data_IF_737662015283
#
_entry.id   IF_737662015283
#
_cell.length_a   1.000
_cell.length_b   1.000
_cell.length_c   1.000
_cell.angle_alpha   90.00
_cell.angle_beta   90.00
_cell.angle_gamma   90.00
#
_symmetry.space_group_name_H-M   'P 1'
#
loop_
_entity.id
_entity.type
_entity.pdbx_description
1 polymer ?
#
# COMPACT_ATOMS: atom_id res chain seq x y z
N UNK A 1 -42.90 52.10 -12.31
CA UNK A 1 -42.43 50.89 -11.03
C UNK A 1 -41.97 49.45 -12.21
N UNK A 2 -43.01 49.18 -13.06
CA UNK A 2 -43.01 47.78 -14.07
C UNK A 2 -41.41 47.89 -14.81
N UNK A 3 -41.15 48.70 -15.21
CA UNK A 3 -39.19 48.80 -15.82
C UNK A 3 -38.54 48.47 -14.94
N UNK A 4 -38.44 48.95 -13.60
CA UNK A 4 -37.38 48.80 -12.21
C UNK A 4 -37.40 47.27 -12.23
N UNK A 5 -38.66 46.47 -12.44
CA UNK A 5 -38.43 45.36 -11.92
C UNK A 5 -38.13 44.17 -13.15
N UNK A 6 -38.45 44.73 -14.18
CA UNK A 6 -37.55 43.90 -15.46
C UNK A 6 -36.28 43.94 -15.47
N UNK A 7 -35.58 45.39 -14.97
CA UNK A 7 -34.14 45.56 -14.72
C UNK A 7 -33.89 44.51 -13.97
N UNK A 8 -34.34 44.47 -12.60
CA UNK A 8 -33.78 43.43 -11.40
C UNK A 8 -34.01 42.19 -11.78
N UNK A 9 -35.39 41.68 -12.21
CA UNK A 9 -35.18 40.36 -12.76
C UNK A 9 -34.01 40.19 -13.73
N UNK A 10 -33.66 40.84 -14.71
CA UNK A 10 -32.47 40.43 -15.17
C UNK A 10 -31.44 40.46 -14.99
N UNK A 11 -31.15 41.34 -13.79
CA UNK A 11 -29.96 41.21 -13.10
C UNK A 11 -29.97 39.89 -12.57
N UNK A 12 -30.98 39.24 -11.93
CA UNK A 12 -30.69 38.64 -10.85
C UNK A 12 -30.36 36.88 -11.63
N UNK A 13 -31.10 37.21 -13.17
CA UNK A 13 -31.04 35.80 -14.12
C UNK A 13 -29.45 36.06 -14.17
N UNK A 14 -28.65 36.96 -14.78
CA UNK A 14 -27.10 37.18 -15.12
C UNK A 14 -26.52 36.61 -14.10
N UNK A 15 -26.74 36.62 -12.85
CA UNK A 15 -26.00 36.04 -11.65
C UNK A 15 -26.33 34.62 -11.27
N UNK A 16 -26.75 33.82 -11.89
CA UNK A 16 -26.69 32.23 -12.38
C UNK A 16 -25.56 31.77 -13.30
N UNK A 17 -25.25 32.34 -13.92
CA UNK A 17 -24.05 31.96 -14.86
C UNK A 17 -22.55 32.21 -14.36
N UNK A 18 -22.21 32.52 -13.10
CA UNK A 18 -21.04 32.77 -12.32
C UNK A 18 -20.75 31.16 -11.53
N UNK A 19 -21.65 30.19 -11.28
CA UNK A 19 -20.68 28.93 -11.31
C UNK A 19 -20.28 28.09 -12.15
N UNK A 20 -19.22 28.35 -12.97
CA UNK A 20 -18.80 27.22 -13.11
C UNK A 20 -17.26 26.85 -12.54
N UNK A 21 -17.40 26.94 -11.44
CA UNK A 21 -16.71 25.78 -10.81
C UNK A 21 -15.96 24.88 -11.25
N UNK A 22 -14.71 25.31 -11.82
CA UNK A 22 -13.42 23.51 -12.20
C UNK A 22 -13.77 22.56 -10.98
N UNK A 23 -15.15 20.98 -11.42
CA UNK A 23 -15.65 20.11 -11.01
C UNK A 23 -14.17 19.54 -10.86
N UNK A 24 -13.65 19.24 -9.50
CA UNK A 24 -12.50 18.29 -9.31
C UNK A 24 -12.88 16.94 -9.99
N UNK A 25 -11.71 16.66 -11.61
CA UNK A 25 -11.89 15.50 -12.09
C UNK A 25 -11.22 14.27 -11.53
N UNK A 26 -11.21 14.07 -10.32
CA UNK A 26 -11.11 13.25 -9.40
C UNK A 26 -12.03 12.63 -8.41
N UNK A 27 -12.37 11.31 -7.84
CA UNK A 27 -12.85 11.42 -6.94
C UNK A 27 -12.91 12.06 -5.44
N UNK A 28 -13.76 11.40 -4.32
CA UNK A 28 -13.02 11.56 -3.16
C UNK A 28 -13.00 10.02 -2.62
N UNK A 29 -11.10 10.72 -1.79
CA UNK A 29 -10.54 8.71 -1.30
C UNK A 29 -11.23 9.02 0.00
N UNK A 30 -11.93 8.46 0.90
CA UNK A 30 -12.07 8.00 2.38
C UNK A 30 -10.72 7.30 2.72
N UNK A 31 -9.63 7.86 3.48
CA UNK A 31 -8.82 7.18 3.55
C UNK A 31 -9.05 6.24 4.79
N UNK A 32 -8.16 5.24 4.65
CA UNK A 32 -9.12 4.31 5.81
C UNK A 32 -10.17 3.41 6.07
N UNK A 33 -10.69 3.76 4.84
CA UNK A 33 -12.66 3.18 4.35
C UNK A 33 -12.41 2.97 3.10
N UNK A 34 -12.27 2.92 2.16
CA UNK A 34 -11.91 3.25 0.92
C UNK A 34 -11.03 1.91 0.97
N UNK A 35 -11.42 1.09 -0.23
CA UNK A 35 -10.41 -0.41 -0.38
C UNK A 35 -9.77 -0.27 -1.95
N UNK A 36 -8.58 -0.40 -2.10
CA UNK A 36 -7.99 -0.61 -3.09
C UNK A 36 -8.60 -1.76 -3.68
N UNK A 37 -8.76 -1.47 -5.27
CA UNK A 37 -9.03 -2.69 -5.91
C UNK A 37 -8.33 -3.60 -6.23
N UNK A 38 -7.07 -3.50 -6.14
CA UNK A 38 -5.92 -4.65 -6.39
C UNK A 38 -5.39 -5.56 -5.23
N UNK A 39 -5.36 -4.72 -3.97
CA UNK A 39 -4.64 -5.45 -2.45
C UNK A 39 -5.87 -5.81 -1.87
N UNK A 40 -7.16 -5.54 -2.22
CA UNK A 40 -8.08 -5.17 -1.07
C UNK A 40 -8.15 -4.86 0.43
N UNK A 41 -7.12 -4.05 0.37
CA UNK A 41 -6.81 -3.40 1.65
C UNK A 41 -7.65 -1.85 1.41
N UNK A 42 -7.63 -1.13 2.91
CA UNK A 42 -7.91 -0.21 2.54
C UNK A 42 -6.62 1.33 2.39
N UNK A 43 -7.53 2.14 1.40
CA UNK A 43 -6.56 3.14 0.88
C UNK A 43 -5.33 4.21 2.13
N UNK A 44 -4.43 3.96 2.36
CA UNK A 44 -3.73 4.16 4.18
C UNK A 44 -2.70 5.16 3.85
N UNK A 45 -2.46 5.59 2.79
CA UNK A 45 -1.28 7.05 2.67
C UNK A 45 -1.94 8.06 1.69
N UNK A 46 -2.24 9.21 1.88
CA UNK A 46 -2.43 10.19 1.26
C UNK A 46 -1.47 11.00 0.28
N UNK A 47 -0.65 10.15 0.52
CA UNK A 47 0.89 10.51 -0.42
C UNK A 47 0.93 9.66 -1.90
N UNK A 48 0.46 8.45 -2.11
CA UNK A 48 0.90 7.49 -3.20
C UNK A 48 -0.76 7.05 -3.93
N UNK A 49 -1.56 7.40 -3.27
CA UNK A 49 -3.09 6.56 -3.47
C UNK A 49 -3.47 7.08 -4.73
N UNK A 50 -3.72 6.58 -5.75
CA UNK A 50 -4.24 6.54 -7.15
C UNK A 50 -5.62 6.43 -7.02
N UNK A 51 -6.55 7.24 -8.12
CA UNK A 51 -7.83 7.43 -8.49
C UNK A 51 -8.06 7.17 -10.23
N UNK A 52 -8.26 6.24 -10.72
CA UNK A 52 -8.77 6.31 -12.39
C UNK A 52 -9.86 6.11 -12.68
N UNK A 53 -10.18 7.13 -13.12
CA UNK A 53 -11.70 7.42 -13.68
C UNK A 53 -12.17 6.96 -15.24
N UNK A 54 -12.70 5.41 -15.19
CA UNK A 54 -12.84 5.35 -16.66
C UNK A 54 -14.89 4.80 -16.60
N UNK A 55 -15.09 5.33 -18.04
CA UNK A 55 -16.68 5.33 -17.89
C UNK A 55 -17.39 5.72 -16.67
N UNK A 56 -17.14 6.83 -16.26
CA UNK A 56 -17.48 7.66 -15.47
C UNK A 56 -17.11 7.30 -13.84
N UNK A 57 -16.94 5.89 -13.95
CA UNK A 57 -16.41 5.21 -12.49
C UNK A 57 -15.31 5.60 -12.05
N UNK A 58 -15.39 5.64 -10.93
CA UNK A 58 -13.63 5.66 -9.59
C UNK A 58 -13.45 4.40 -9.42
N UNK A 59 -11.88 4.46 -9.59
CA UNK A 59 -11.48 3.07 -9.31
C UNK A 59 -9.85 3.25 -8.67
N UNK A 60 -10.22 3.01 -7.14
CA UNK A 60 -8.65 3.33 -6.08
C UNK A 60 -8.09 2.35 -5.96
N UNK A 61 -6.70 2.77 -5.85
CA UNK A 61 -5.51 1.67 -6.13
C UNK A 61 -4.65 2.68 -4.45
N UNK A 62 -4.37 1.68 -3.98
CA UNK A 62 -3.14 1.94 -2.81
C UNK A 62 -1.54 2.94 -3.38
N UNK A 63 -1.12 2.45 -3.95
CA UNK A 63 -0.24 2.70 -5.12
C UNK A 63 0.10 2.30 -6.43
N UNK A 64 0.42 3.34 -7.16
CA UNK A 64 0.57 3.49 -8.57
C UNK A 64 0.78 2.06 -8.88
N UNK A 65 1.68 1.12 -7.90
CA UNK A 65 2.36 -0.61 -8.37
C UNK A 65 0.78 -1.10 -8.60
N UNK A 66 -0.05 -1.32 -7.06
CA UNK A 66 -1.53 -1.80 -7.37
C UNK A 66 -2.29 -1.52 -8.87
N UNK A 67 -2.37 -0.49 -8.98
CA UNK A 67 -2.84 0.19 -10.34
C UNK A 67 -1.90 -0.49 -11.74
N UNK A 68 -0.59 -0.48 -11.88
CA UNK A 68 -0.16 -1.57 -13.05
C UNK A 68 -0.69 -2.70 -12.45
N UNK A 69 -0.41 -3.83 -11.73
CA UNK A 69 -0.36 -4.93 -11.85
C UNK A 69 -1.74 -5.27 -11.87
N UNK A 70 -2.69 -4.53 -11.26
CA UNK A 70 -4.51 -4.51 -11.33
C UNK A 70 -4.68 -4.85 -12.83
N UNK A 71 -3.79 -3.71 -13.64
CA UNK A 71 -4.29 -3.40 -15.22
C UNK A 71 -3.61 -4.48 -15.87
N UNK A 72 -2.42 -5.16 -15.56
CA UNK A 72 -2.06 -6.52 -15.93
C UNK A 72 -3.10 -7.48 -15.75
N UNK A 73 -3.15 -7.91 -14.55
CA UNK A 73 -3.39 -9.00 -14.09
C UNK A 73 -5.17 -9.61 -14.48
N UNK A 74 -5.40 -8.03 -14.55
CA UNK A 74 -7.11 -8.18 -15.44
C UNK A 74 -7.37 -8.19 -16.85
N UNK A 75 -6.00 -7.74 -17.77
CA UNK A 75 -6.28 -7.55 -18.85
C UNK A 75 -6.89 -6.05 -18.96
N UNK A 76 -6.52 -5.63 -18.58
CA UNK A 76 -7.29 -3.95 -18.50
C UNK A 76 -6.32 -2.69 -18.83
N UNK A 77 -4.88 -3.36 -19.16
CA UNK A 77 -3.92 -1.93 -19.34
C UNK A 77 -4.66 -1.16 -20.31
N UNK A 78 -5.67 -1.26 -21.37
CA UNK A 78 -5.98 -0.21 -22.45
C UNK A 78 -6.44 0.82 -21.80
N UNK A 79 -7.32 0.34 -20.47
CA UNK A 79 -7.98 1.37 -20.02
C UNK A 79 -6.91 2.61 -19.42
N UNK A 80 -5.68 2.25 -19.28
CA UNK A 80 -4.46 3.79 -19.25
C UNK A 80 -4.16 4.26 -20.06
N UNK A 81 -5.11 4.31 -21.52
CA UNK A 81 -4.99 5.17 -22.34
C UNK A 81 -6.33 6.08 -22.53
N UNK A 82 -7.86 5.38 -22.16
CA UNK A 82 -8.53 6.41 -22.14
C UNK A 82 -9.22 7.01 -20.81
N UNK A 83 -8.31 6.32 -19.62
CA UNK A 83 -9.04 7.17 -18.13
C UNK A 83 -8.01 8.28 -18.01
N UNK A 84 -8.66 8.86 -17.42
CA UNK A 84 -8.16 10.00 -16.54
C UNK A 84 -7.55 9.60 -15.14
N UNK A 85 -6.09 9.57 -14.71
CA UNK A 85 -5.58 9.38 -13.97
C UNK A 85 -4.99 10.08 -12.83
N UNK A 86 -5.29 10.17 -11.67
CA UNK A 86 -4.65 10.98 -10.64
C UNK A 86 -4.27 10.52 -9.60
N UNK A 87 -3.09 11.36 -9.12
CA UNK A 87 -2.28 10.03 -8.17
C UNK A 87 -2.01 11.58 -7.09
N UNK A 88 -1.83 11.06 -5.97
CA UNK A 88 -1.39 12.10 -4.63
C UNK A 88 -0.12 12.01 -5.48
N UNK A 89 0.14 14.00 -4.99
CA UNK A 89 1.29 14.27 -4.51
C UNK A 89 1.85 13.64 -3.62
N UNK A 90 3.82 13.34 -4.10
CA UNK A 90 4.19 12.66 -2.60
C UNK A 90 4.72 13.43 -1.67
N UNK A 91 4.86 15.02 -2.01
CA UNK A 91 5.27 15.68 -0.43
C UNK A 91 4.10 15.77 0.32
N UNK A 92 2.90 14.94 0.40
CA UNK A 92 1.74 15.04 1.69
C UNK A 92 1.53 16.33 1.71
N UNK A 93 1.20 16.77 0.38
CA UNK A 93 0.25 17.94 0.47
C UNK A 93 -1.42 17.66 0.69
N UNK A 94 -1.38 16.92 -0.29
CA UNK A 94 -3.25 16.15 0.05
C UNK A 94 -3.71 16.69 -1.48
N UNK A 95 -2.89 17.30 -2.24
CA UNK A 95 -3.06 17.35 -3.75
C UNK A 95 -3.35 15.89 -4.68
N UNK A 96 -4.12 15.86 -5.38
CA UNK A 96 -3.74 15.06 -6.60
C UNK A 96 -3.57 15.64 -8.00
N UNK A 97 -2.63 15.18 -8.47
CA UNK A 97 -2.32 15.59 -9.44
C UNK A 97 -2.51 14.95 -11.06
N UNK A 98 -2.56 15.31 -12.41
CA UNK A 98 -3.02 14.48 -13.25
C UNK A 98 -1.49 13.49 -13.68
N UNK A 99 -1.77 12.11 -13.09
CA UNK A 99 -0.58 11.31 -13.48
C UNK A 99 0.31 11.10 -14.66
N UNK A 100 -0.15 11.81 -16.06
CA UNK A 100 0.45 11.64 -16.79
C UNK A 100 1.59 12.73 -17.16
N UNK A 101 0.96 13.76 -16.38
CA UNK A 101 1.95 15.31 -16.51
C UNK A 101 2.92 15.26 -15.38
N UNK A 102 2.82 14.21 -14.09
CA UNK A 102 3.73 14.21 -13.16
C UNK A 102 5.03 13.74 -12.76
N UNK A 103 5.60 14.12 -12.67
CA UNK A 103 7.01 14.10 -11.98
C UNK A 103 7.67 12.59 -11.26
N UNK A 104 8.00 11.39 -11.92
CA UNK A 104 7.87 10.38 -11.00
C UNK A 104 9.39 9.64 -10.69
N UNK A 105 9.95 9.67 -9.12
CA UNK A 105 10.91 9.40 -8.56
C UNK A 105 10.93 7.91 -7.45
N UNK A 106 11.96 7.02 -8.10
CA UNK A 106 11.98 5.66 -6.96
C UNK A 106 12.70 6.28 -5.59
N UNK A 107 13.08 5.35 -4.60
CA UNK A 107 13.38 5.23 -3.50
C UNK A 107 12.60 5.87 -2.47
N UNK A 108 10.86 5.69 -2.85
CA UNK A 108 9.82 5.86 -2.13
C UNK A 108 9.37 4.61 -0.81
N UNK A 109 9.11 5.15 0.15
CA UNK A 109 8.20 3.76 1.29
C UNK A 109 6.90 3.96 1.36
N UNK A 110 6.04 3.13 -0.37
CA UNK A 110 4.80 3.51 -0.52
C UNK A 110 4.41 2.10 0.52
N UNK A 111 2.75 2.27 0.49
CA UNK A 111 1.88 1.09 1.59
C UNK A 111 2.32 -0.39 0.78
N UNK A 112 2.64 -0.65 -0.77
CA UNK A 112 2.60 -1.61 -1.54
C UNK A 112 3.97 -1.50 -2.02
N UNK A 113 5.07 -1.30 -1.15
CA UNK A 113 6.58 -0.77 -1.35
C UNK A 113 7.21 -0.95 -3.13
N UNK A 114 5.78 -0.21 -3.98
CA UNK A 114 6.17 -0.36 -5.24
C UNK A 114 7.81 0.47 -5.00
N UNK A 115 7.48 1.49 -4.20
CA UNK A 115 8.50 2.61 -4.16
C UNK A 115 8.93 3.73 -5.03
N UNK A 116 7.57 4.19 -5.73
CA UNK A 116 7.57 5.12 -6.42
C UNK A 116 6.59 6.31 -6.05
N UNK A 117 6.83 7.52 -5.90
CA UNK A 117 6.52 8.74 -5.36
C UNK A 117 6.13 9.56 -7.32
N UNK A 118 4.78 10.42 -7.06
CA UNK A 118 4.62 11.35 -8.15
C UNK A 118 4.94 12.85 -7.33
N UNK A 119 5.27 13.33 -8.32
CA UNK A 119 5.54 15.13 -8.09
C UNK A 119 4.71 16.20 -9.35
N UNK A 120 4.29 17.16 -8.56
CA UNK A 120 3.47 17.95 -9.27
C UNK A 120 4.74 19.22 -10.60
N UNK A 121 6.11 18.82 -9.67
CA UNK A 121 6.72 19.64 -10.07
C UNK A 121 8.42 18.84 -10.04
N UNK A 122 8.92 18.84 -10.86
CA UNK A 122 10.31 18.26 -10.87
C UNK A 122 11.27 18.69 -10.03
N UNK A 123 12.18 17.71 -9.13
CA UNK A 123 13.01 17.67 -8.58
C UNK A 123 14.17 17.65 -9.13
N UNK A 124 15.13 19.00 -8.82
CA UNK A 124 16.53 19.15 -9.32
C UNK A 124 17.26 18.11 -9.06
N UNK A 125 18.22 17.58 -9.74
CA UNK A 125 19.72 16.33 -9.37
C UNK A 125 18.97 14.86 -9.18
N UNK A 126 17.21 14.89 -9.60
CA UNK A 126 16.93 13.45 -9.29
C UNK A 126 16.80 12.77 -10.64
N UNK A 127 16.63 12.30 -11.06
CA UNK A 127 16.64 10.91 -12.19
C UNK A 127 15.27 10.63 -12.29
N UNK A 128 14.74 11.62 -12.91
CA UNK A 128 13.27 11.88 -13.50
C UNK A 128 12.59 10.85 -14.56
N UNK A 129 10.99 10.36 -14.32
CA UNK A 129 10.37 9.04 -14.89
C UNK A 129 9.34 9.19 -15.34
N UNK A 130 8.86 9.73 -16.36
CA UNK A 130 7.01 10.22 -17.11
C UNK A 130 6.38 8.87 -16.53
N UNK A 131 5.30 8.64 -16.59
CA UNK A 131 4.23 7.56 -15.96
C UNK A 131 4.12 6.24 -17.37
N UNK A 132 4.39 6.41 -18.05
CA UNK A 132 4.88 5.37 -19.19
C UNK A 132 5.86 4.49 -19.15
N UNK A 133 7.32 5.74 -18.40
CA UNK A 133 8.09 4.54 -18.13
C UNK A 133 8.00 3.97 -16.76
N UNK A 134 7.13 4.70 -16.10
CA UNK A 134 7.26 3.61 -14.69
C UNK A 134 6.24 2.59 -14.89
N UNK A 135 4.98 2.83 -15.74
CA UNK A 135 4.34 1.51 -15.68
C UNK A 135 4.94 0.48 -17.03
N UNK A 136 5.75 0.80 -17.56
CA UNK A 136 6.82 0.32 -18.31
C UNK A 136 7.59 -1.15 -17.76
N UNK A 137 8.43 -0.30 -15.97
CA UNK A 137 9.40 -0.47 -15.44
C UNK A 137 8.72 -1.81 -14.12
N UNK A 138 7.75 -1.40 -13.94
CA UNK A 138 6.18 -2.05 -13.08
C UNK A 138 5.96 -3.35 -13.71
N UNK A 139 6.00 -2.95 -15.08
CA UNK A 139 5.09 -4.18 -15.95
C UNK A 139 6.72 -5.27 -15.95
N UNK A 140 7.53 -4.69 -16.05
CA UNK A 140 8.77 -5.70 -16.02
C UNK A 140 9.54 -5.96 -14.95
N UNK A 141 9.05 -5.17 -13.88
CA UNK A 141 9.37 -5.78 -12.35
C UNK A 141 8.63 -7.29 -11.64
N UNK A 142 7.91 -7.50 -12.85
CA UNK A 142 6.73 -9.16 -12.43
C UNK A 142 5.68 -8.36 -11.23
N UNK A 143 4.87 -8.66 -11.18
CA UNK A 143 3.73 -8.21 -10.41
C UNK A 143 3.60 -9.35 -9.39
N UNK A 144 2.69 -9.10 -8.63
CA UNK A 144 3.10 -9.36 -6.53
C UNK A 144 4.28 -9.07 -6.03
N UNK A 145 3.88 -9.01 -4.89
CA UNK A 145 4.79 -9.29 -3.84
C UNK A 145 5.40 -10.87 -3.66
N UNK A 146 5.81 -11.50 -4.42
CA UNK A 146 7.06 -12.51 -4.48
C UNK A 146 7.95 -11.86 -3.03
N UNK A 147 7.87 -12.20 -1.97
CA UNK A 147 9.21 -12.52 -1.25
C UNK A 147 10.17 -12.92 -1.85
N UNK A 148 10.91 -12.37 -1.72
CA UNK A 148 12.77 -11.76 -2.93
C UNK A 148 13.33 -13.27 -1.86
N UNK A 149 12.89 -14.69 -3.00
CA UNK A 149 13.62 -15.38 -2.70
C UNK A 149 14.82 -14.98 -3.15
N UNK A 150 16.22 -14.92 -2.42
CA UNK A 150 17.16 -13.96 -2.77
C UNK A 150 17.24 -15.20 -4.37
N UNK A 151 19.26 -14.51 -5.16
CA UNK A 151 19.44 -14.95 -6.13
C UNK A 151 20.23 -16.07 -5.17
N UNK A 152 19.82 -17.08 -4.83
CA UNK A 152 20.36 -18.83 -4.38
C UNK A 152 21.03 -19.88 -5.81
N UNK A 153 21.66 -19.02 -6.44
CA UNK A 153 22.09 -19.88 -8.14
C UNK A 153 23.46 -18.92 -8.53
N UNK A 154 24.27 -18.47 -7.74
CA UNK A 154 25.97 -18.42 -7.96
C UNK A 154 26.57 -18.22 -7.44
N UNK A 155 26.65 -19.30 -6.28
CA UNK A 155 28.17 -19.52 -6.18
C UNK A 155 28.93 -20.20 -6.25
N UNK A 156 29.79 -19.81 -7.07
CA UNK A 156 31.14 -20.20 -7.65
C UNK A 156 32.04 -21.24 -6.61
N UNK A 157 31.17 -22.50 -6.33
CA UNK A 157 31.86 -23.56 -6.24
C UNK A 157 32.83 -23.55 -7.22
N UNK A 158 34.29 -22.90 -7.00
CA UNK A 158 35.20 -23.48 -7.70
C UNK A 158 35.84 -24.92 -7.18
N UNK A 159 35.95 -26.08 -8.02
CA UNK A 159 36.78 -26.92 -8.39
C UNK A 159 36.94 -28.02 -6.64
N UNK A 160 36.18 -28.56 -6.43
CA UNK A 160 37.02 -30.01 -5.57
C UNK A 160 37.24 -31.17 -6.49
N UNK A 161 38.15 -31.60 -7.04
CA UNK A 161 38.60 -32.58 -7.49
C UNK A 161 38.45 -33.88 -5.77
N UNK A 162 38.39 -35.07 -6.54
CA UNK A 162 38.88 -36.65 -6.21
C UNK A 162 38.73 -36.66 -4.74
N UNK A 163 37.79 -37.80 -4.47
CA UNK A 163 38.04 -38.25 -3.38
C UNK A 163 37.28 -40.01 -3.69
N UNK A 164 37.22 -40.60 -4.38
CA UNK A 164 36.69 -41.76 -4.79
C UNK A 164 37.65 -43.06 -4.01
N UNK A 165 37.44 -43.24 -2.90
CA UNK A 165 37.73 -44.59 -2.59
C UNK A 165 37.01 -44.63 -0.63
N UNK A 166 36.62 -45.91 -0.55
CA UNK A 166 36.76 -46.48 0.93
C UNK A 166 36.04 -47.59 0.83
N UNK A 167 36.48 -48.90 0.58
CA UNK A 167 35.11 -49.74 0.68
C UNK A 167 34.34 -50.76 1.36
N UNK A 168 33.41 -51.45 1.22
CA UNK A 168 32.92 -52.60 1.86
C UNK A 168 32.11 -51.90 3.24
N UNK A 169 31.25 -52.51 3.39
CA UNK A 169 30.40 -53.55 4.40
C UNK A 169 28.79 -53.77 4.22
N UNK A 170 29.03 -55.52 4.13
CA UNK A 170 28.62 -56.25 3.73
C UNK A 170 27.02 -56.34 4.08
N UNK A 171 26.13 -56.87 3.76
CA UNK A 171 25.33 -57.68 3.93
C UNK A 171 24.12 -57.69 5.26
N UNK A 172 22.79 -57.40 5.29
CA UNK A 172 21.59 -58.62 5.23
C UNK A 172 20.22 -57.98 5.26
N UNK A 173 20.14 -59.02 3.82
CA UNK A 173 19.06 -59.48 4.11
C UNK A 173 17.39 -59.20 4.57
N UNK A 174 16.49 -59.13 3.33
CA UNK A 174 15.27 -59.20 3.36
C UNK A 174 15.00 -60.49 4.28
N UNK A 175 13.92 -60.96 4.54
CA UNK A 175 12.44 -61.53 3.73
C UNK A 175 11.09 -60.90 4.87
N UNK A 176 10.28 -60.77 3.27
CA UNK A 176 9.10 -60.90 3.38
C UNK A 176 7.67 -60.82 4.33
N UNK A 177 6.69 -60.28 3.99
CA UNK A 177 5.19 -60.67 4.03
C UNK A 177 4.53 -60.05 5.31
N UNK A 178 2.64 -59.75 5.45
CA UNK A 178 2.62 -59.63 4.89
C UNK A 178 0.72 -59.19 5.56
N UNK A 179 0.22 -58.72 4.57
CA UNK A 179 -1.59 -58.56 5.33
C UNK A 179 -2.17 -57.94 6.33
N UNK A 180 -2.73 -57.51 6.05
CA UNK A 180 -4.40 -56.55 6.43
C UNK A 180 -4.90 -56.74 7.90
N UNK A 181 -5.53 -55.85 7.51
CA UNK A 181 -6.22 -55.25 9.10
C UNK A 181 -7.03 -53.82 9.88
N UNK A 182 -8.13 -53.73 9.03
CA UNK A 182 -9.17 -52.74 9.27
C UNK A 182 -9.35 -52.59 10.65
N UNK A 183 -9.69 -50.85 11.06
CA UNK A 183 -10.54 -51.19 11.96
C UNK A 183 -10.64 -49.36 12.86
N UNK A 184 -11.71 -48.94 12.54
CA UNK A 184 -12.18 -47.58 12.90
C UNK A 184 -12.42 -47.02 14.04
N UNK A 185 -12.11 -46.15 14.48
CA UNK A 185 -12.83 -45.49 16.11
C UNK A 185 -14.01 -45.07 15.51
N UNK A 186 -14.82 -45.02 16.60
CA UNK A 186 -16.03 -44.69 16.66
C UNK A 186 -16.19 -43.28 16.93
N UNK A 187 -17.40 -42.62 16.73
CA UNK A 187 -17.64 -41.15 16.90
C UNK A 187 -18.36 -41.71 18.41
N UNK A 188 -18.20 -40.85 19.20
CA UNK A 188 -18.80 -40.67 20.60
C UNK A 188 -19.58 -39.41 21.22
N UNK A 189 -20.77 -38.87 20.91
CA UNK A 189 -21.40 -38.08 21.27
C UNK A 189 -21.41 -38.04 22.77
N UNK A 190 -21.35 -37.35 23.64
CA UNK A 190 -21.89 -37.37 25.33
C UNK A 190 -22.13 -36.25 25.59
N UNK A 191 -23.30 -35.41 25.81
CA UNK A 191 -23.56 -33.87 26.28
C UNK A 191 -23.83 -34.50 27.66
N UNK A 192 -24.42 -33.20 28.53
CA UNK A 192 -24.56 -33.38 29.73
C UNK A 192 -24.22 -32.22 30.91
N UNK A 193 -25.64 -30.74 30.81
CA UNK A 193 -25.26 -30.23 31.79
C UNK A 193 -25.26 -29.85 33.25
N UNK A 194 -24.69 -28.55 33.89
CA UNK A 194 -25.19 -27.61 34.52
C UNK A 194 -24.44 -28.09 35.66
N UNK A 195 -23.99 -26.53 35.97
CA UNK A 195 -24.09 -25.93 37.75
C UNK A 195 -23.24 -24.81 37.95
N UNK A 196 -23.89 -23.76 38.19
CA UNK A 196 -23.45 -22.87 38.80
C UNK A 196 -22.64 -22.63 39.93
N UNK A 197 -21.82 -21.47 40.15
CA UNK A 197 -21.07 -20.61 40.85
C UNK A 197 -20.59 -19.48 40.33
N UNK A 198 -21.05 -18.20 41.48
CA UNK A 198 -20.47 -17.35 40.72
C UNK A 198 -18.96 -16.33 41.46
N UNK A 199 -18.44 -15.47 40.35
CA UNK A 199 -18.34 -14.36 41.91
C UNK A 199 -17.87 -12.76 40.63
N UNK A 200 -17.46 -11.48 40.58
CA UNK A 200 -16.93 -10.32 39.82
C UNK A 200 -15.54 -9.91 40.39
N UNK A 201 -15.40 -9.27 39.45
CA UNK A 201 -14.90 -8.01 39.25
C UNK A 201 -12.69 -7.64 39.29
N UNK A 202 -12.68 -7.31 38.03
CA UNK A 202 -11.69 -6.54 37.76
C UNK A 202 -11.75 -5.25 37.17
N UNK A 203 -11.06 -4.42 37.90
CA UNK A 203 -11.10 -2.89 38.19
C UNK A 203 -10.48 -2.31 36.54
N UNK A 204 -10.83 -0.79 36.05
CA UNK A 204 -10.78 -0.37 35.46
C UNK A 204 -9.25 0.68 35.36
N UNK A 205 -8.33 0.75 34.49
CA UNK A 205 -6.90 1.18 34.39
C UNK A 205 -7.51 2.95 34.17
N UNK A 206 -6.93 3.47 35.23
CA UNK A 206 -7.19 5.22 35.64
C UNK A 206 -5.56 5.81 35.05
N UNK A 207 -5.98 6.84 34.53
CA UNK A 207 -5.32 7.64 33.79
C UNK A 207 -4.57 8.82 34.89
N UNK A 208 -3.48 8.55 35.41
CA UNK A 208 -2.44 9.47 36.24
C UNK A 208 -1.28 10.09 35.59
N UNK A 209 -1.82 11.37 35.11
CA UNK A 209 -1.07 12.80 34.89
C UNK A 209 -0.11 12.68 36.21
N UNK A 210 1.80 12.84 35.86
CA UNK A 210 2.56 13.60 36.31
C UNK A 210 3.41 13.93 35.50
N UNK A 211 3.49 15.67 36.08
CA UNK A 211 4.33 17.04 36.01
C UNK A 211 5.80 16.46 35.20
N UNK A 212 5.69 18.02 34.49
CA UNK A 212 6.81 18.92 34.43
C UNK A 212 8.17 18.36 35.36
N UNK A 213 9.36 18.27 34.87
CA UNK A 213 10.81 18.40 35.39
C UNK A 213 11.53 19.57 34.53
N UNK A 214 11.91 20.65 34.94
CA UNK A 214 12.49 21.87 34.55
C UNK A 214 13.72 21.57 34.96
N UNK A 215 14.63 21.75 34.07
CA UNK A 215 16.17 21.18 34.13
C UNK A 215 17.44 22.27 33.84
N UNK A 216 17.57 23.33 34.26
CA UNK A 216 18.76 24.16 34.68
C UNK A 216 19.58 24.19 33.12
N UNK A 217 19.84 25.54 32.34
CA UNK A 217 20.81 26.34 32.12
C UNK A 217 22.09 25.83 32.34
N UNK A 218 22.79 25.76 31.18
CA UNK A 218 24.81 25.67 31.67
C UNK A 218 25.30 27.15 31.58
N UNK A 219 26.29 27.03 32.42
CA UNK A 219 26.84 28.17 32.95
C UNK A 219 27.86 28.55 32.02
N UNK A 220 27.96 29.72 31.04
CA UNK A 220 28.85 30.76 30.52
C UNK A 220 30.04 30.75 31.81
N UNK A 221 31.43 31.09 31.86
CA UNK A 221 32.45 31.55 32.81
C UNK A 221 33.06 32.56 31.90
N UNK A 222 32.94 33.95 32.68
CA UNK A 222 33.95 34.79 32.59
C UNK A 222 35.55 35.01 32.56
N UNK A 223 36.20 35.14 31.65
CA UNK A 223 37.56 34.90 31.93
C UNK A 223 38.02 36.09 31.37
N UNK A 224 38.58 37.30 32.12
CA UNK A 224 39.03 38.64 31.99
C UNK A 224 41.14 38.49 32.10
N UNK A 225 41.35 38.76 31.35
CA UNK A 225 42.46 39.25 31.18
C UNK A 225 43.27 39.69 29.97
N UNK A 226 43.88 40.73 30.39
CA UNK A 226 45.06 41.46 29.86
C UNK A 226 44.61 42.58 28.32
#
# INVERSE_FOLDING_TARGET
>A
MTKMFKALLCALIALTFLGCGDEKDYGNVHYDRDVCEHCQMAISDNRFSVDVRVDGKNHYFDDIGCLVDFMVTNDKLNWLKDAKIYINDASGNGEFIDARTAHFYKGFKTPMSFGWGAFKNKQEGKQDFSFDQVVAALKAGGGSHGMGMGDMGRDAHGNMGSMHDHGDMGGMKDPHSAEHGMSEPKHDMGGGDAGSTAHPQGSPHDMGQMHEGNGTAHDMHSGHAH
#
